data_IF_114341361654
#
_entry.id   IF_114341361654
#
_cell.length_a   1.000
_cell.length_b   1.000
_cell.length_c   1.000
_cell.angle_alpha   90.00
_cell.angle_beta   90.00
_cell.angle_gamma   90.00
#
_symmetry.space_group_name_H-M   'P 1'
#
loop_
_entity.id
_entity.type
_entity.pdbx_description
1 polymer ?
#
# COMPACT_ATOMS: atom_id res chain seq x y z
N UNK A 1 -6.39 9.84 8.61
CA UNK A 1 -7.17 8.84 8.89
C UNK A 1 -6.35 7.66 9.00
N UNK A 2 -6.60 6.56 10.03
CA UNK A 2 -5.42 5.45 10.32
C UNK A 2 -6.49 4.55 9.32
N UNK A 3 -5.40 3.58 9.05
CA UNK A 3 -6.11 2.13 8.39
C UNK A 3 -5.62 1.19 8.96
N UNK A 4 -6.11 0.18 9.60
CA UNK A 4 -5.53 -1.19 9.72
C UNK A 4 -5.27 -2.06 8.41
N UNK A 5 -4.81 -2.78 8.64
CA UNK A 5 -4.50 -3.57 7.35
C UNK A 5 -4.00 -4.94 7.64
N UNK A 6 -3.98 -5.77 7.14
CA UNK A 6 -3.27 -7.19 7.14
C UNK A 6 -3.23 -7.73 5.37
N UNK A 7 -2.43 -8.81 5.55
CA UNK A 7 -2.08 -9.85 4.21
C UNK A 7 -3.22 -10.72 4.88
N UNK A 8 -3.25 -11.68 3.38
CA UNK A 8 -4.56 -12.30 3.54
C UNK A 8 -4.65 -13.04 4.90
N UNK A 9 -3.87 -13.96 5.05
CA UNK A 9 -3.67 -14.98 6.16
C UNK A 9 -3.65 -14.44 7.20
N UNK A 10 -3.61 -12.90 7.53
CA UNK A 10 -3.57 -12.36 9.02
C UNK A 10 -2.09 -12.61 9.67
N UNK A 11 -1.33 -12.90 9.12
CA UNK A 11 0.53 -13.10 9.46
C UNK A 11 0.96 -11.84 9.88
N UNK A 12 1.18 -11.00 8.59
CA UNK A 12 1.17 -9.73 8.93
C UNK A 12 0.20 -9.01 8.89
N UNK A 13 0.79 -7.93 9.73
CA UNK A 13 -0.66 -6.94 9.95
C UNK A 13 0.52 -5.09 10.70
N UNK A 14 -0.80 -4.81 10.07
CA UNK A 14 0.16 -2.84 9.74
C UNK A 14 -0.95 -2.16 10.29
N UNK A 15 -0.35 -0.64 10.72
CA UNK A 15 -1.03 0.41 10.41
C UNK A 15 -0.88 1.33 9.42
N UNK A 16 -1.44 2.00 8.67
CA UNK A 16 -1.14 3.35 7.68
C UNK A 16 -1.95 4.36 7.99
N UNK A 17 -1.11 5.34 8.32
CA UNK A 17 -1.49 7.01 9.00
C UNK A 17 -1.59 7.65 7.15
N UNK A 18 -2.69 8.11 6.57
CA UNK A 18 -2.98 9.13 5.58
C UNK A 18 -3.58 10.39 6.00
N UNK A 19 -3.59 11.10 5.03
CA UNK A 19 -4.33 12.68 5.11
C UNK A 19 -4.42 13.39 3.65
N UNK A 20 -5.11 13.67 2.94
CA UNK A 20 -6.41 13.09 3.20
C UNK A 20 -6.88 11.48 3.18
N UNK A 21 -8.17 11.11 4.01
CA UNK A 21 -8.00 10.04 3.76
C UNK A 21 -8.86 9.36 2.68
N UNK A 22 -8.57 7.90 2.26
CA UNK A 22 -8.57 6.89 1.15
C UNK A 22 -10.51 7.00 0.10
N UNK A 23 -11.37 7.70 1.33
CA UNK A 23 -12.32 7.16 0.81
C UNK A 23 -13.19 9.01 1.34
N UNK A 24 -14.25 9.56 0.73
CA UNK A 24 -14.62 10.61 0.79
C UNK A 24 -15.86 10.49 1.90
N UNK A 25 -15.67 11.34 3.01
CA UNK A 25 -16.62 11.49 4.18
C UNK A 25 -18.15 11.44 4.05
N UNK A 26 -18.61 10.94 3.16
CA UNK A 26 -20.20 10.68 2.75
C UNK A 26 -20.75 11.98 2.52
N UNK A 27 -20.33 12.95 2.43
CA UNK A 27 -21.25 14.21 2.08
C UNK A 27 -20.54 14.98 0.99
N UNK A 28 -19.46 14.36 0.18
CA UNK A 28 -19.15 15.30 -1.13
C UNK A 28 -18.91 13.76 -2.06
N UNK A 29 -19.87 14.77 -3.26
CA UNK A 29 -20.46 13.98 -4.53
C UNK A 29 -19.56 14.33 -5.66
N UNK A 30 -19.39 13.35 -6.35
CA UNK A 30 -17.97 12.61 -6.90
C UNK A 30 -17.54 13.17 -7.99
N UNK A 31 -18.02 14.35 -8.23
CA UNK A 31 -18.32 14.80 -9.62
C UNK A 31 -17.04 15.95 -9.64
N UNK A 32 -16.51 16.21 -8.94
CA UNK A 32 -15.34 17.29 -8.73
C UNK A 32 -14.15 16.54 -9.18
N UNK A 33 -13.61 17.35 -10.47
CA UNK A 33 -12.35 16.54 -10.74
C UNK A 33 -10.74 16.54 -10.15
N UNK A 34 -10.88 17.53 -9.32
CA UNK A 34 -9.87 17.85 -8.04
C UNK A 34 -10.20 17.80 -7.20
N UNK A 35 -10.49 16.84 -6.68
CA UNK A 35 -10.89 15.74 -5.34
C UNK A 35 -9.79 15.91 -4.15
N UNK A 36 -9.44 16.78 -3.81
CA UNK A 36 -8.02 17.69 -2.78
C UNK A 36 -8.73 16.93 -1.64
N UNK A 37 -9.58 16.71 -1.35
CA UNK A 37 -10.28 15.27 0.04
C UNK A 37 -10.20 14.25 0.07
N UNK A 38 -9.60 13.55 -1.28
CA UNK A 38 -9.14 12.07 -0.86
C UNK A 38 -7.65 12.03 -1.43
N UNK A 39 -7.25 11.03 -0.94
CA UNK A 39 -5.59 10.70 -0.98
C UNK A 39 -5.15 9.93 -2.13
N UNK A 40 -4.32 10.22 -3.21
CA UNK A 40 -4.17 10.45 -4.37
C UNK A 40 -3.81 8.44 -4.72
N UNK A 41 -4.25 7.95 -5.60
CA UNK A 41 -4.00 6.80 -5.29
C UNK A 41 -3.46 6.39 -6.92
N UNK A 42 -2.10 6.02 -7.16
CA UNK A 42 -0.99 5.89 -8.10
C UNK A 42 -1.71 4.13 -8.94
N UNK A 43 -0.81 4.26 -10.03
CA UNK A 43 -1.38 3.37 -10.78
C UNK A 43 0.08 3.49 -11.38
N UNK A 44 0.79 1.99 -12.00
CA UNK A 44 2.24 2.20 -12.44
C UNK A 44 1.97 1.32 -13.24
N UNK A 45 2.40 1.78 -14.76
CA UNK A 45 2.62 1.12 -16.37
C UNK A 45 3.31 0.13 -16.30
N UNK A 46 4.44 0.03 -15.49
CA UNK A 46 5.22 -1.17 -15.50
C UNK A 46 4.96 -2.61 -15.40
N UNK A 47 5.74 -3.58 -16.69
CA UNK A 47 5.06 -4.93 -16.70
C UNK A 47 4.74 -5.25 -14.92
N UNK A 48 5.87 -5.10 -14.15
CA UNK A 48 5.22 -6.11 -13.09
C UNK A 48 4.15 -5.32 -12.10
N UNK A 49 3.98 -3.99 -12.58
CA UNK A 49 2.50 -3.65 -11.70
C UNK A 49 1.52 -4.00 -12.26
N UNK A 50 1.26 -4.06 -13.62
CA UNK A 50 0.42 -4.18 -14.71
C UNK A 50 0.02 -5.65 -14.84
N UNK A 51 0.95 -6.75 -14.44
CA UNK A 51 0.39 -8.18 -14.45
C UNK A 51 0.16 -8.12 -12.96
N UNK A 52 0.15 -7.28 -11.99
CA UNK A 52 -0.12 -8.05 -10.03
C UNK A 52 -1.62 -6.91 -10.08
N UNK A 53 -1.90 -5.91 -10.84
CA UNK A 53 -2.96 -5.33 -11.17
C UNK A 53 -3.28 -4.02 -9.44
N UNK A 54 -1.65 -3.44 -9.23
CA UNK A 54 -1.39 -3.33 -8.50
C UNK A 54 -2.26 -1.43 -8.48
N UNK A 55 -2.46 -1.19 -7.41
CA UNK A 55 -2.81 -0.09 -6.99
C UNK A 55 -2.06 0.85 -5.58
N UNK A 56 -1.33 1.85 -5.98
CA UNK A 56 -0.62 1.80 -4.56
C UNK A 56 -1.07 3.53 -3.75
N UNK A 57 -0.65 3.71 -2.87
CA UNK A 57 -0.26 4.84 -2.16
C UNK A 57 0.69 5.00 -1.45
N UNK A 58 0.92 6.51 -1.19
CA UNK A 58 2.90 6.35 -0.89
C UNK A 58 2.44 7.42 -0.13
N UNK A 59 2.06 7.06 1.53
CA UNK A 59 2.14 7.15 2.97
C UNK A 59 3.89 7.70 2.82
N UNK A 60 4.11 8.54 3.49
CA UNK A 60 5.40 8.42 4.42
C UNK A 60 5.67 7.86 5.43
N UNK A 61 7.25 6.90 5.42
CA UNK A 61 7.61 6.13 5.57
C UNK A 61 7.33 6.12 7.59
N UNK A 62 7.36 6.70 7.96
CA UNK A 62 6.62 7.33 9.44
C UNK A 62 5.43 7.24 9.84
N UNK A 63 4.57 7.32 8.95
CA UNK A 63 2.82 6.77 8.89
C UNK A 63 2.55 5.21 8.67
N UNK A 64 3.33 4.29 8.12
CA UNK A 64 3.45 3.04 8.10
C UNK A 64 4.17 2.52 9.18
N UNK A 65 3.25 1.94 9.93
CA UNK A 65 4.07 0.42 11.16
C UNK A 65 3.71 -0.88 11.13
N UNK A 66 4.28 -1.82 10.93
CA UNK A 66 4.24 -2.97 10.89
C UNK A 66 4.34 -3.59 12.17
N UNK A 67 2.69 -3.69 12.84
CA UNK A 67 2.32 -4.33 14.14
C UNK A 67 2.71 -5.86 14.38
N UNK A 68 2.35 -6.50 13.26
CA UNK A 68 2.70 -7.89 13.70
C UNK A 68 3.14 -8.96 12.38
N UNK A 69 4.66 -9.60 12.94
CA UNK A 69 4.63 -10.69 11.81
C UNK A 69 5.41 -10.45 10.72
N UNK A 70 6.43 -9.31 11.02
CA UNK A 70 7.48 -8.65 10.56
C UNK A 70 8.80 -10.09 9.94
N UNK A 71 9.05 -10.84 10.62
CA UNK A 71 9.44 -11.91 10.25
C UNK A 71 8.79 -12.78 8.98
N UNK A 72 7.74 -12.87 8.51
CA UNK A 72 6.74 -13.10 7.38
C UNK A 72 7.01 -12.74 6.18
N UNK A 73 7.41 -11.98 6.30
CA UNK A 73 7.81 -10.93 4.96
C UNK A 73 9.38 -11.27 4.31
N UNK A 74 8.89 -10.90 3.08
CA UNK A 74 9.91 -11.89 2.14
C UNK A 74 10.10 -10.55 1.15
N UNK A 75 11.05 -10.27 0.19
CA UNK A 75 10.92 -9.24 -0.69
C UNK A 75 11.43 -10.16 -2.14
N UNK A 76 10.82 -9.52 -3.35
CA UNK A 76 11.42 -9.74 -4.30
C UNK A 76 12.33 -8.18 -5.40
N UNK A 77 13.31 -8.48 -5.65
CA UNK A 77 14.08 -7.25 -6.63
C UNK A 77 14.02 -7.87 -8.02
N UNK A 78 13.70 -6.96 -8.80
CA UNK A 78 13.33 -7.26 -10.29
C UNK A 78 14.32 -6.02 -10.92
N UNK A 79 14.90 -6.01 -12.23
CA UNK A 79 15.40 -4.66 -12.81
C UNK A 79 16.43 -4.14 -12.36
N UNK A 80 17.09 -2.80 -12.18
CA UNK A 80 18.02 -2.75 -11.46
C UNK A 80 18.39 -2.98 -9.98
N UNK A 81 17.18 -3.50 -9.46
CA UNK A 81 17.31 -4.05 -8.00
C UNK A 81 17.11 -2.66 -7.22
N UNK A 82 16.44 -1.71 -7.65
CA UNK A 82 16.59 -0.19 -6.59
C UNK A 82 15.00 -0.54 -5.50
N UNK A 83 13.82 -1.17 -5.84
CA UNK A 83 12.28 -1.05 -5.51
C UNK A 83 12.34 -2.67 -4.82
N UNK A 84 12.45 -2.62 -3.86
CA UNK A 84 11.97 -4.48 -3.43
C UNK A 84 10.41 -4.40 -3.02
N UNK A 85 10.22 -5.44 -3.68
CA UNK A 85 8.73 -5.49 -3.90
C UNK A 85 8.54 -6.50 -2.14
N UNK A 86 8.00 -6.20 -1.78
CA UNK A 86 7.74 -6.92 -0.24
C UNK A 86 6.59 -7.52 -0.35
N UNK A 87 6.13 -8.95 0.46
CA UNK A 87 4.91 -9.85 0.39
C UNK A 87 5.18 -10.67 1.57
N UNK A 88 4.09 -11.31 1.77
CA UNK A 88 3.56 -12.47 2.88
C UNK A 88 4.58 -13.44 2.40
N UNK A 89 5.72 -14.51 2.94
CA UNK A 89 5.79 -15.64 2.67
C UNK A 89 5.02 -16.84 3.12
N UNK A 90 3.85 -16.72 3.68
CA UNK A 90 2.60 -18.01 3.79
C UNK A 90 1.79 -17.69 3.02
N UNK A 91 1.22 -16.36 2.39
CA UNK A 91 0.17 -16.18 1.29
C UNK A 91 0.26 -15.01 0.31
N UNK A 92 1.41 -14.65 0.28
CA UNK A 92 1.72 -14.19 -1.25
C UNK A 92 1.33 -12.41 -1.26
N UNK A 93 0.64 -12.22 -0.08
CA UNK A 93 0.23 -11.43 -0.58
C UNK A 93 0.67 -9.94 -0.42
N UNK A 94 0.99 -8.87 -1.27
CA UNK A 94 1.79 -8.11 -1.05
C UNK A 94 1.57 -6.87 -0.35
N UNK A 95 2.59 -6.51 0.95
CA UNK A 95 2.60 -5.70 1.15
C UNK A 95 2.98 -4.16 1.33
N UNK A 96 4.19 -3.97 0.54
CA UNK A 96 4.91 -2.53 0.22
C UNK A 96 5.34 -2.67 -0.74
N UNK A 97 5.75 -1.19 -1.38
CA UNK A 97 7.45 -1.13 -1.97
C UNK A 97 7.89 -0.78 -1.29
N UNK A 98 9.22 -1.07 -0.94
CA UNK A 98 10.26 0.31 -0.54
C UNK A 98 9.69 0.29 0.98
N UNK A 99 9.15 -0.55 1.67
CA UNK A 99 8.90 -0.04 3.48
C UNK A 99 10.10 0.39 4.43
N UNK A 100 11.21 0.39 4.06
CA UNK A 100 12.59 0.77 4.42
C UNK A 100 13.43 2.03 4.18
#
# INVERSE_FOLDING_TARGET
>A
KTYPLHCHCGTIRLTMKISPPLFPSSSSSSSEPNNQDVYPVGECNCSFCERNGYLSVHPRASNVEITRGEEAITKYKFGAKQNPHWFCKNCGSVIATDLK
#
